data_IF_033029002726
#
_entry.id   IF_033029002726
#
_cell.length_a   1.000
_cell.length_b   1.000
_cell.length_c   1.000
_cell.angle_alpha   90.00
_cell.angle_beta   90.00
_cell.angle_gamma   90.00
#
_symmetry.space_group_name_H-M   'P 1'
#
loop_
_entity.id
_entity.type
_entity.pdbx_description
1 polymer ?
#
# COMPACT_ATOMS: atom_id res chain seq x y z
N UNK A 1 20.63 10.96 -44.82
CA UNK A 1 19.93 10.71 -43.93
C UNK A 1 19.78 11.30 -42.74
N UNK A 2 18.77 12.43 -42.70
CA UNK A 2 19.20 13.73 -41.45
C UNK A 2 17.98 13.26 -40.44
N UNK A 3 17.93 12.32 -39.52
CA UNK A 3 17.23 12.49 -38.37
C UNK A 3 16.78 13.94 -37.89
N UNK A 4 15.40 13.90 -38.41
CA UNK A 4 14.96 15.45 -37.74
C UNK A 4 14.88 14.60 -35.96
N UNK A 5 15.56 15.55 -35.17
CA UNK A 5 15.62 15.16 -34.06
C UNK A 5 14.63 16.35 -32.98
N UNK A 6 13.24 15.79 -32.96
CA UNK A 6 12.57 16.55 -32.43
C UNK A 6 12.71 17.51 -30.94
N UNK A 7 13.36 18.80 -31.47
CA UNK A 7 14.00 18.96 -29.64
C UNK A 7 12.95 19.93 -29.18
N UNK A 8 12.46 19.53 -28.22
CA UNK A 8 11.40 20.36 -27.40
C UNK A 8 12.42 21.38 -26.03
N UNK A 9 12.36 22.84 -26.62
CA UNK A 9 12.68 23.70 -25.72
C UNK A 9 12.52 23.57 -24.50
N UNK A 10 13.63 23.81 -23.85
CA UNK A 10 13.74 23.88 -22.42
C UNK A 10 12.66 23.91 -21.26
N UNK A 11 12.12 25.32 -21.40
CA UNK A 11 11.08 25.95 -20.98
C UNK A 11 9.72 25.19 -21.27
N UNK A 12 9.61 24.16 -22.28
CA UNK A 12 8.37 23.49 -22.57
C UNK A 12 9.17 21.98 -21.29
N UNK A 13 10.11 21.54 -21.56
CA UNK A 13 10.70 20.21 -20.65
C UNK A 13 10.09 20.76 -19.37
N UNK A 14 10.65 21.86 -18.81
CA UNK A 14 10.12 22.36 -17.39
C UNK A 14 8.68 22.11 -17.12
N UNK A 15 7.90 22.87 -17.58
CA UNK A 15 6.10 22.73 -17.68
C UNK A 15 5.72 21.09 -17.80
N UNK A 16 6.21 20.17 -18.52
CA UNK A 16 6.29 18.48 -18.94
C UNK A 16 6.69 18.06 -17.71
N UNK A 17 7.56 18.30 -17.31
CA UNK A 17 8.02 17.70 -15.90
C UNK A 17 6.89 17.99 -15.18
N UNK A 18 7.27 19.45 -14.72
CA UNK A 18 6.03 19.71 -13.42
C UNK A 18 4.73 19.68 -13.66
N UNK A 19 4.01 19.05 -14.97
CA UNK A 19 3.04 18.76 -14.46
C UNK A 19 3.01 17.21 -14.46
N UNK A 20 3.95 16.01 -14.91
CA UNK A 20 3.96 15.02 -14.23
C UNK A 20 4.40 14.91 -12.91
N UNK A 21 4.74 15.30 -12.68
CA UNK A 21 5.65 15.58 -10.88
C UNK A 21 4.23 15.77 -10.05
N UNK A 22 3.22 16.80 -10.66
CA UNK A 22 1.91 17.04 -9.93
C UNK A 22 0.97 15.66 -10.19
N UNK A 23 0.76 15.11 -11.42
CA UNK A 23 0.14 14.01 -11.49
C UNK A 23 0.45 12.82 -10.52
N UNK A 24 1.77 12.57 -10.44
CA UNK A 24 2.03 11.53 -9.28
C UNK A 24 2.12 11.59 -8.09
N UNK A 25 2.31 13.11 -7.78
CA UNK A 25 2.04 13.43 -6.51
C UNK A 25 0.77 13.15 -5.97
N UNK A 26 -0.15 13.73 -6.82
CA UNK A 26 -1.76 13.66 -6.84
C UNK A 26 -2.19 11.94 -6.76
N UNK A 27 -1.79 10.69 -7.93
CA UNK A 27 -1.81 9.91 -7.57
C UNK A 27 -1.44 9.00 -6.45
N UNK A 28 0.40 9.46 -5.42
CA UNK A 28 0.38 8.73 -4.63
C UNK A 28 -0.61 8.84 -3.56
N UNK A 29 -0.91 10.30 -3.13
CA UNK A 29 -2.01 11.16 -2.84
C UNK A 29 -2.97 10.55 -2.41
N UNK A 30 -3.83 10.01 -3.88
CA UNK A 30 -4.88 9.16 -3.79
C UNK A 30 -4.84 7.41 -3.39
N UNK A 31 -3.78 7.30 -3.45
CA UNK A 31 -3.52 5.59 -3.17
C UNK A 31 -3.21 5.61 -1.73
N UNK A 32 -2.76 6.88 -1.48
CA UNK A 32 -2.07 6.63 0.46
C UNK A 32 -3.60 6.70 0.95
N UNK A 33 -4.40 7.52 0.62
CA UNK A 33 -5.59 7.42 1.71
C UNK A 33 -6.64 6.05 0.73
N UNK A 34 -6.70 5.96 -0.40
CA UNK A 34 -7.40 4.16 -0.40
C UNK A 34 -6.90 3.47 0.49
N UNK A 35 -5.49 3.46 0.61
CA UNK A 35 -4.76 2.38 1.38
C UNK A 35 -5.56 2.31 2.84
N UNK A 36 -5.52 3.95 3.84
CA UNK A 36 -5.99 4.17 4.76
C UNK A 36 -7.37 4.07 4.71
N UNK A 37 -8.58 4.15 3.91
CA UNK A 37 -9.65 3.92 3.94
C UNK A 37 -9.92 1.84 3.77
N UNK A 38 -9.31 1.36 3.04
CA UNK A 38 -9.31 0.14 2.92
C UNK A 38 -8.94 -0.70 4.33
N UNK A 39 -8.10 0.10 5.14
CA UNK A 39 -7.55 -0.76 6.64
C UNK A 39 -8.73 -0.15 7.24
N UNK A 40 -9.34 1.32 7.25
CA UNK A 40 -9.95 1.86 8.01
C UNK A 40 -11.37 0.90 8.12
N UNK A 41 -12.11 0.38 7.00
CA UNK A 41 -13.06 -0.04 6.70
C UNK A 41 -12.73 -1.22 7.18
N UNK A 42 -11.86 -2.42 7.14
CA UNK A 42 -11.95 -3.70 6.74
C UNK A 42 -11.23 -4.21 8.55
N UNK A 43 -10.50 -3.24 9.29
CA UNK A 43 -9.64 -3.40 10.43
C UNK A 43 -10.95 -3.94 11.22
N UNK A 44 -12.60 -4.03 11.64
CA UNK A 44 -12.97 -4.72 12.32
C UNK A 44 -13.39 -6.29 11.91
N UNK A 45 -13.33 -6.43 10.54
CA UNK A 45 -13.32 -7.92 10.62
C UNK A 45 -11.88 -8.81 10.26
N UNK A 46 -10.74 -8.23 10.10
CA UNK A 46 -9.54 -8.45 10.62
C UNK A 46 -9.43 -9.09 12.01
N UNK A 47 -9.79 -8.00 12.98
CA UNK A 47 -9.39 -8.20 14.43
C UNK A 47 -10.89 -9.58 14.67
N UNK A 48 -11.70 -9.54 14.07
CA UNK A 48 -12.86 -11.02 14.38
C UNK A 48 -11.83 -11.92 13.71
N UNK A 49 -12.13 -11.63 12.82
CA UNK A 49 -11.44 -13.02 11.95
C UNK A 49 -9.79 -13.77 12.13
N UNK A 50 -9.47 -12.92 12.61
CA UNK A 50 -7.93 -13.15 13.94
C UNK A 50 -8.12 -13.66 15.08
N UNK A 51 -9.25 -13.48 15.73
CA UNK A 51 -9.51 -13.96 17.51
C UNK A 51 -9.14 -15.46 17.56
N UNK A 52 -8.24 -15.42 18.19
CA UNK A 52 -7.29 -16.65 18.81
C UNK A 52 -6.36 -17.37 17.86
N UNK A 53 -5.61 -16.24 17.13
CA UNK A 53 -4.98 -17.18 16.51
C UNK A 53 -3.47 -15.88 17.10
N UNK A 54 -2.19 -16.21 17.45
CA UNK A 54 -1.30 -15.62 17.47
C UNK A 54 -0.63 -14.76 16.25
N UNK A 55 -0.56 -15.32 15.33
CA UNK A 55 0.16 -14.62 14.28
C UNK A 55 -0.94 -15.16 12.86
N UNK A 56 -0.86 -14.35 12.11
CA UNK A 56 -1.32 -14.16 10.66
C UNK A 56 -0.65 -14.31 9.40
N UNK A 57 -0.87 -15.12 8.70
CA UNK A 57 -0.63 -14.80 7.56
C UNK A 57 -0.20 -13.46 6.50
N UNK A 58 0.62 -13.01 5.79
CA UNK A 58 0.66 -12.15 4.87
C UNK A 58 -0.30 -12.13 4.08
N UNK A 59 -0.64 -12.99 2.85
CA UNK A 59 -1.92 -13.17 2.17
C UNK A 59 -3.09 -12.91 3.04
N UNK A 60 -3.39 -13.61 4.47
CA UNK A 60 -4.79 -13.24 5.32
C UNK A 60 -4.72 -11.96 5.00
N UNK A 61 -3.62 -11.35 5.49
CA UNK A 61 -4.05 -9.90 5.74
C UNK A 61 -4.40 -8.79 4.59
N UNK A 62 -3.72 -9.91 3.64
CA UNK A 62 -4.00 -8.60 2.32
C UNK A 62 -5.30 -8.97 1.85
N UNK A 63 -6.28 -9.89 1.84
CA UNK A 63 -7.33 -10.74 1.43
C UNK A 63 -8.23 -10.22 2.48
N UNK A 64 -8.06 -9.68 4.08
CA UNK A 64 -9.02 -9.21 4.53
C UNK A 64 -9.20 -8.06 4.59
N UNK A 65 -8.36 -7.31 4.54
CA UNK A 65 -7.77 -5.55 4.20
C UNK A 65 -8.13 -5.06 2.93
N UNK A 66 -8.38 -6.34 2.18
CA UNK A 66 -9.25 -6.10 1.10
C UNK A 66 -8.29 -5.21 -0.25
N UNK A 67 -6.52 -5.54 0.11
CA UNK A 67 -5.41 -4.72 -0.56
C UNK A 67 -5.72 -4.51 -1.91
N UNK A 68 -6.14 -5.80 -2.53
CA UNK A 68 -6.25 -6.19 -4.02
C UNK A 68 -6.97 -5.18 -4.72
N UNK A 69 -8.14 -4.59 -3.88
CA UNK A 69 -8.84 -3.75 -4.74
C UNK A 69 -8.68 -2.14 -4.98
N UNK A 70 -7.40 -1.78 -3.99
CA UNK A 70 -7.19 -0.61 -4.26
C UNK A 70 -6.41 -0.03 -5.62
N UNK A 71 -5.78 -1.13 -6.12
CA UNK A 71 -5.42 -0.79 -7.75
C UNK A 71 -5.69 -2.29 -8.30
N UNK A 72 -7.29 -2.64 -8.86
CA UNK A 72 -6.81 -3.84 -9.30
C UNK A 72 -6.15 -4.45 -10.58
N UNK A 73 -5.87 -3.09 -11.58
CA UNK A 73 -4.98 -3.45 -12.57
C UNK A 73 -3.40 -3.44 -12.37
N UNK A 74 -2.58 -2.58 -11.06
CA UNK A 74 -1.55 -2.65 -11.17
C UNK A 74 -1.05 -3.70 -9.96
N UNK A 75 -1.99 -3.69 -9.15
CA UNK A 75 -1.16 -4.39 -8.14
C UNK A 75 -2.51 -5.33 -7.82
N UNK A 76 -2.88 -6.47 -8.43
CA UNK A 76 -4.16 -7.37 -8.40
C UNK A 76 -4.03 -8.28 -7.38
N UNK A 77 -2.50 -8.41 -6.89
CA UNK A 77 -2.57 -9.18 -5.62
C UNK A 77 -3.10 -8.30 -4.34
N UNK A 78 -2.65 -7.07 -4.47
CA UNK A 78 -2.22 -6.64 -3.12
C UNK A 78 -1.14 -6.60 -2.18
N UNK A 79 -0.37 -7.64 -3.17
CA UNK A 79 1.39 -7.23 -2.27
C UNK A 79 2.06 -6.17 -2.81
N UNK A 80 2.09 -5.22 -3.55
CA UNK A 80 2.24 -4.20 -3.58
C UNK A 80 1.89 -3.15 -2.60
N UNK A 81 0.95 -3.01 -2.37
CA UNK A 81 0.70 -2.37 -1.33
C UNK A 81 0.56 -2.86 0.37
N UNK A 82 0.59 -3.99 0.71
CA UNK A 82 1.04 -4.00 1.74
C UNK A 82 2.58 -4.62 2.22
N UNK A 83 3.76 -4.35 1.13
CA UNK A 83 4.88 -3.95 1.12
C UNK A 83 4.98 -2.76 1.41
N UNK A 84 4.28 -2.03 0.78
CA UNK A 84 4.21 -0.29 1.04
C UNK A 84 4.14 0.08 2.20
N UNK A 85 3.05 -0.50 3.14
CA UNK A 85 2.85 -0.87 4.65
C UNK A 85 3.87 -1.28 5.63
N UNK A 86 4.43 -2.28 5.04
CA UNK A 86 5.73 -2.55 5.88
C UNK A 86 6.96 -1.39 5.76
N UNK A 87 7.25 -1.30 4.21
CA UNK A 87 8.07 0.07 3.98
C UNK A 87 7.75 1.21 4.59
N UNK A 88 6.78 1.65 4.98
CA UNK A 88 6.16 3.45 5.77
C UNK A 88 6.45 2.94 7.27
N UNK A 89 6.98 1.96 7.62
CA UNK A 89 6.79 1.83 9.23
C UNK A 89 5.17 1.73 9.81
N UNK A 90 4.09 1.45 9.11
CA UNK A 90 3.28 1.33 9.42
C UNK A 90 2.25 0.24 10.17
N UNK A 91 3.19 -0.77 9.56
CA UNK A 91 2.93 -1.86 9.66
C UNK A 91 4.17 -3.19 10.70
N UNK A 92 4.31 -3.73 11.74
CA UNK A 92 6.38 -4.10 11.93
C UNK A 92 6.72 -4.81 10.75
N UNK A 93 7.43 -5.46 10.72
CA UNK A 93 8.54 -6.23 9.69
C UNK A 93 7.85 -7.94 9.92
N UNK A 94 6.93 -8.58 8.35
CA UNK A 94 6.87 -9.65 9.24
C UNK A 94 8.11 -10.47 9.29
N UNK A 95 7.92 -11.49 9.76
CA UNK A 95 9.12 -12.89 9.75
C UNK A 95 8.75 -14.09 9.33
N UNK A 96 9.46 -15.02 9.21
CA UNK A 96 9.17 -16.02 8.38
C UNK A 96 8.14 -17.43 9.40
N UNK A 97 7.79 -17.94 9.28
CA UNK A 97 6.91 -19.17 9.92
C UNK A 97 7.01 -20.58 8.22
N UNK A 98 7.32 -21.45 9.08
CA UNK A 98 7.55 -22.79 7.74
C UNK A 98 7.30 -22.12 6.65
N UNK A 99 8.22 -21.37 6.24
CA UNK A 99 8.12 -20.94 4.88
C UNK A 99 6.95 -19.88 4.14
N UNK A 100 6.29 -19.16 5.37
CA UNK A 100 5.53 -18.37 4.71
C UNK A 100 6.04 -16.94 5.88
N UNK A 101 5.71 -15.69 5.21
CA UNK A 101 6.02 -14.26 5.97
C UNK A 101 4.40 -14.58 6.82
N UNK A 102 4.74 -14.17 7.97
CA UNK A 102 3.57 -13.88 9.00
C UNK A 102 3.78 -12.65 9.80
N UNK A 103 2.99 -11.79 10.46
CA UNK A 103 2.72 -11.07 11.67
C UNK A 103 2.27 -11.86 13.20
N UNK A 104 2.83 -10.97 14.12
CA UNK A 104 2.34 -11.13 15.07
C UNK A 104 0.65 -10.17 15.02
N UNK A 105 -0.26 -10.81 15.70
CA UNK A 105 -1.80 -10.53 15.62
C UNK A 105 -2.14 -9.25 16.37
N UNK A 106 -1.36 -9.35 17.48
CA UNK A 106 -1.74 -7.96 18.39
C UNK A 106 -0.69 -6.66 17.82
N UNK A 107 0.51 -6.80 17.39
CA UNK A 107 1.14 -5.91 17.02
C UNK A 107 0.57 -5.30 15.69
N UNK A 108 0.27 -6.28 15.00
CA UNK A 108 -0.01 -5.19 13.42
C UNK A 108 -1.53 -4.94 13.50
N UNK A 109 -2.65 -5.33 14.76
CA UNK A 109 -3.80 -4.69 14.98
C UNK A 109 -3.87 -3.55 15.46
N UNK A 110 -2.94 -3.08 16.23
CA UNK A 110 -2.65 -2.04 17.24
C UNK A 110 -1.68 -1.14 15.98
N UNK A 111 -0.96 -1.85 15.27
CA UNK A 111 -0.44 -0.57 14.31
C UNK A 111 -1.22 -0.33 13.51
N UNK A 112 -1.57 -0.91 12.89
CA UNK A 112 -2.93 -0.75 11.99
C UNK A 112 -4.02 0.48 13.06
N UNK A 113 -4.62 0.37 14.16
CA UNK A 113 -5.35 1.61 14.62
C UNK A 113 -4.88 2.68 15.02
N UNK A 114 -3.49 2.54 15.20
CA UNK A 114 -2.41 3.41 15.42
C UNK A 114 -2.57 4.25 14.28
N UNK A 115 -2.48 3.78 13.41
CA UNK A 115 -2.04 4.87 11.89
C UNK A 115 -3.68 5.06 11.18
N UNK A 116 -4.96 4.57 11.31
CA UNK A 116 -6.32 5.00 11.27
C UNK A 116 -6.94 6.23 12.34
N UNK A 117 -5.93 6.29 13.35
CA UNK A 117 -6.64 6.92 14.42
C UNK A 117 -7.95 6.52 15.44
N UNK A 118 -7.62 5.47 15.46
CA UNK A 118 -8.55 4.55 15.96
C UNK A 118 -8.15 3.49 17.67
N UNK A 119 -6.98 4.27 18.16
CA UNK A 119 -6.36 4.30 19.40
C UNK A 119 -6.78 4.96 20.77
#
# INVERSE_FOLDING_TARGET
MGYAVDYVPTRERRKIKKKYRREHVTSKAVRARDMRNAVRWNLPTLEHDTTGTATVDRSIVINLLRLDRISPTADPTGDHAMQQLVSEGIVPKPFRIAGNCGFDRDDLITSLKAWVGLL
#
